data_IF_846766053980
#
_entry.id   IF_846766053980
#
_cell.length_a   1.000
_cell.length_b   1.000
_cell.length_c   1.000
_cell.angle_alpha   90.00
_cell.angle_beta   90.00
_cell.angle_gamma   90.00
#
_symmetry.space_group_name_H-M   'P 1'
#
loop_
_entity.id
_entity.type
_entity.pdbx_description
1 polymer ?
#
# COMPACT_ATOMS: atom_id res chain seq x y z
N UNK A 1 -16.91 4.35 4.63
CA UNK A 1 -15.81 4.36 4.85
C UNK A 1 -15.51 4.30 3.41
N UNK A 2 -14.29 4.52 3.14
CA UNK A 2 -13.88 4.44 1.26
C UNK A 2 -12.68 3.98 1.36
N UNK A 3 -12.25 2.67 0.64
CA UNK A 3 -11.04 1.80 0.20
C UNK A 3 -10.59 1.92 -1.05
N UNK A 4 -9.11 2.60 -1.00
CA UNK A 4 -8.51 2.54 -2.65
C UNK A 4 -7.60 1.03 -2.91
N UNK A 5 -7.79 0.58 -3.53
CA UNK A 5 -6.80 -0.48 -3.86
C UNK A 5 -5.27 0.23 -4.55
N UNK A 6 -4.15 0.12 -4.23
CA UNK A 6 -3.14 0.82 -5.00
C UNK A 6 -2.41 0.09 -5.89
N UNK A 7 -2.12 -0.08 -7.52
CA UNK A 7 -1.14 -0.51 -7.80
C UNK A 7 0.08 -0.50 -7.35
N UNK A 8 1.05 -1.75 -7.39
CA UNK A 8 2.44 -1.70 -7.51
C UNK A 8 3.22 -1.85 -8.32
N UNK A 9 3.39 -0.49 -8.99
CA UNK A 9 3.93 -1.10 -10.38
C UNK A 9 5.75 -0.76 -10.08
N UNK A 10 6.63 -0.63 -11.12
CA UNK A 10 7.89 -0.99 -11.24
C UNK A 10 8.38 0.19 -10.47
N UNK A 11 7.79 1.22 -11.11
CA UNK A 11 8.32 2.91 -10.96
C UNK A 11 7.72 3.00 -9.64
N UNK A 12 7.11 2.57 -8.94
CA UNK A 12 6.03 3.03 -7.88
C UNK A 12 7.35 3.25 -6.54
N UNK A 13 8.92 2.68 -6.81
CA UNK A 13 9.86 2.86 -5.78
C UNK A 13 10.12 4.07 -5.96
N UNK A 14 10.14 5.10 -7.58
CA UNK A 14 10.55 6.45 -7.70
C UNK A 14 10.43 7.06 -6.57
N UNK A 15 8.92 6.94 -6.43
CA UNK A 15 8.25 8.19 -5.85
C UNK A 15 8.86 8.48 -4.19
N UNK A 16 9.09 9.41 -3.89
CA UNK A 16 9.55 10.65 -2.85
C UNK A 16 8.06 9.98 -1.68
N UNK A 17 9.61 10.40 -0.80
CA UNK A 17 8.62 9.99 1.09
C UNK A 17 7.51 10.99 0.67
N UNK A 18 7.92 12.43 0.72
CA UNK A 18 7.00 13.36 0.41
C UNK A 18 5.97 13.63 -0.72
N UNK A 19 6.23 13.13 -2.16
CA UNK A 19 5.03 13.17 -2.78
C UNK A 19 4.09 12.34 -2.29
N UNK A 20 4.26 11.01 -1.81
CA UNK A 20 3.18 10.04 -1.05
C UNK A 20 2.81 10.38 -0.03
N UNK A 21 3.42 11.29 0.84
CA UNK A 21 2.48 12.24 2.22
C UNK A 21 1.73 13.05 1.36
N UNK A 22 1.98 13.71 0.46
CA UNK A 22 0.85 14.74 -0.87
C UNK A 22 -0.42 14.37 -1.09
N UNK A 23 0.23 12.89 -1.78
CA UNK A 23 -1.11 12.10 -2.34
C UNK A 23 -1.98 11.50 -1.26
N UNK A 24 -1.17 11.07 0.24
CA UNK A 24 -2.08 10.89 1.15
C UNK A 24 -3.27 12.15 1.35
N UNK A 25 -2.55 13.34 1.77
CA UNK A 25 -3.45 14.29 2.19
C UNK A 25 -4.62 14.30 1.38
N UNK A 26 -4.44 14.29 0.34
CA UNK A 26 -5.14 14.76 -1.15
C UNK A 26 -6.26 13.15 -1.43
N UNK A 27 -5.87 11.97 -0.74
CA UNK A 27 -6.85 11.33 -0.38
C UNK A 27 -8.06 11.72 0.38
N UNK A 28 -7.18 11.91 1.92
CA UNK A 28 -8.47 11.68 3.22
C UNK A 28 -9.55 13.31 2.39
N UNK A 29 -8.64 14.44 2.09
CA UNK A 29 -9.83 14.72 1.74
C UNK A 29 -10.85 14.56 0.73
N UNK A 30 -10.36 13.70 0.04
CA UNK A 30 -11.22 13.00 -0.92
C UNK A 30 -12.28 11.76 -0.21
N UNK A 31 -12.01 11.37 1.26
CA UNK A 31 -13.14 10.85 1.55
C UNK A 31 -12.45 9.52 1.72
N UNK A 32 -11.38 9.42 1.54
CA UNK A 32 -10.77 8.16 1.67
C UNK A 32 -10.31 7.46 2.74
N UNK A 33 -10.19 6.30 3.34
CA UNK A 33 -10.01 6.21 4.43
C UNK A 33 -9.17 5.08 4.90
N UNK A 34 -8.41 4.05 3.55
CA UNK A 34 -8.28 3.04 3.75
C UNK A 34 -7.45 2.96 2.50
N UNK A 35 -6.04 2.51 2.55
CA UNK A 35 -5.06 1.97 1.18
C UNK A 35 -4.88 0.28 1.32
N UNK A 36 -4.71 -0.31 0.36
CA UNK A 36 -4.66 -1.70 0.14
C UNK A 36 -3.11 -1.48 -0.68
N UNK A 37 -2.45 -2.37 -1.27
CA UNK A 37 -1.54 -2.57 -1.92
C UNK A 37 -1.09 -3.88 -2.15
N UNK A 38 -0.60 -4.67 -3.25
CA UNK A 38 0.25 -5.85 -2.95
C UNK A 38 1.35 -5.87 -3.45
N UNK A 39 1.94 -6.21 -2.92
CA UNK A 39 4.13 -6.55 -3.03
C UNK A 39 4.03 -7.98 -3.22
N UNK A 40 5.16 -8.64 -4.00
CA UNK A 40 5.87 -9.48 -4.16
C UNK A 40 6.43 -10.09 -2.70
N UNK A 41 6.21 -11.25 -2.53
CA UNK A 41 7.11 -11.56 -1.20
C UNK A 41 8.49 -11.57 -1.41
N UNK A 42 9.19 -11.52 -2.28
CA UNK A 42 10.63 -11.29 -2.96
C UNK A 42 10.86 -10.01 -2.96
N UNK A 43 9.94 -9.09 -2.54
CA UNK A 43 10.15 -7.81 -2.95
C UNK A 43 10.60 -6.68 -1.65
N UNK A 44 11.82 -7.20 -1.10
CA UNK A 44 12.13 -6.53 0.56
C UNK A 44 12.18 -5.52 0.29
N UNK A 45 12.68 -4.63 -0.54
CA UNK A 45 12.65 -3.07 -0.70
C UNK A 45 11.90 -2.62 -0.90
N UNK A 46 10.67 -3.03 -1.30
CA UNK A 46 9.22 -2.40 -1.51
C UNK A 46 8.41 -2.77 0.00
N UNK A 47 8.51 -3.70 0.46
CA UNK A 47 7.86 -4.01 1.65
C UNK A 47 8.60 -3.12 2.59
N UNK A 48 9.83 -3.39 2.70
CA UNK A 48 10.34 -2.25 3.72
C UNK A 48 10.23 -0.58 3.04
N UNK A 49 10.30 -0.56 2.07
CA UNK A 49 9.61 1.12 1.94
C UNK A 49 7.93 1.41 2.20
N UNK A 50 7.23 0.69 1.92
CA UNK A 50 5.75 0.27 2.42
C UNK A 50 5.40 -0.01 3.97
N UNK A 51 6.39 -0.33 4.79
CA UNK A 51 6.25 -0.51 6.24
C UNK A 51 6.74 0.98 6.90
N UNK A 52 7.66 1.54 6.59
CA UNK A 52 7.96 3.16 5.95
C UNK A 52 6.94 4.68 6.50
N UNK A 53 5.93 4.07 5.31
CA UNK A 53 5.15 5.11 4.90
C UNK A 53 3.79 4.39 6.00
N UNK A 54 4.02 3.95 6.60
CA UNK A 54 2.90 3.10 7.10
C UNK A 54 2.41 2.18 6.94
N UNK A 55 2.26 1.78 6.36
CA UNK A 55 1.61 0.42 6.23
C UNK A 55 2.01 -0.69 7.20
N UNK A 56 1.08 -1.35 6.87
CA UNK A 56 1.24 -2.99 7.97
C UNK A 56 0.74 -4.54 7.03
N UNK A 57 1.16 -5.29 7.27
CA UNK A 57 1.01 -6.62 6.53
C UNK A 57 -0.28 -6.76 7.06
N UNK A 58 -1.50 -7.30 6.45
CA UNK A 58 -2.59 -7.73 6.38
C UNK A 58 -2.55 -9.21 6.21
N UNK A 59 -2.34 -9.84 5.36
CA UNK A 59 -2.05 -11.40 4.04
C UNK A 59 -1.14 -11.25 3.48
N UNK A 60 -1.58 -12.92 3.09
CA UNK A 60 -0.65 -13.23 1.67
C UNK A 60 -1.60 -13.86 1.13
N UNK A 61 -1.29 -13.87 -0.23
CA UNK A 61 -2.19 -13.74 -1.27
C UNK A 61 -1.45 -14.92 -2.05
N UNK A 62 -1.78 -16.54 -2.02
CA UNK A 62 -1.01 -17.31 -2.93
C UNK A 62 -1.10 -16.94 -4.00
N UNK A 63 0.13 -17.34 -4.70
CA UNK A 63 0.07 -17.46 -6.23
C UNK A 63 -0.74 -16.22 -7.14
N UNK A 64 -0.37 -15.06 -6.69
CA UNK A 64 -1.15 -13.86 -6.89
C UNK A 64 -0.80 -13.50 -8.42
N UNK A 65 0.74 -13.68 -8.43
CA UNK A 65 1.49 -13.01 -10.07
C UNK A 65 1.60 -14.59 -10.81
N UNK A 66 1.64 -14.31 -12.17
CA UNK A 66 1.58 -14.66 -12.92
C UNK A 66 2.61 -16.10 -13.24
N UNK A 67 3.87 -15.13 -12.56
CA UNK A 67 5.01 -16.55 -12.48
C UNK A 67 4.59 -17.32 -10.97
N UNK A 68 3.47 -17.58 -10.52
CA UNK A 68 3.40 -18.47 -9.11
C UNK A 68 3.53 -17.60 -7.80
N UNK A 69 4.23 -16.48 -8.29
CA UNK A 69 4.91 -15.86 -6.75
C UNK A 69 3.80 -15.53 -5.95
N UNK A 70 3.73 -15.36 -4.09
CA UNK A 70 2.56 -15.22 -3.82
C UNK A 70 2.84 -13.78 -4.07
N UNK A 71 1.92 -13.12 -3.05
CA UNK A 71 1.77 -11.32 -2.75
C UNK A 71 1.60 -10.98 -1.57
N UNK A 72 2.14 -10.09 -0.63
CA UNK A 72 1.73 -9.63 0.50
C UNK A 72 0.72 -8.51 0.65
N UNK A 73 -0.48 -9.08 0.91
CA UNK A 73 -1.41 -7.41 1.29
C UNK A 73 -1.21 -6.68 2.07
N UNK A 74 -0.78 -5.76 1.64
CA UNK A 74 -0.64 -4.85 3.33
C UNK A 74 -1.37 -3.64 3.17
N UNK A 75 -1.75 -2.79 3.93
CA UNK A 75 -2.70 -1.90 4.20
C UNK A 75 -2.18 -0.47 4.93
N UNK A 76 -2.86 0.52 4.81
CA UNK A 76 -2.28 1.78 5.87
C UNK A 76 -4.30 2.85 6.38
N UNK A 77 -4.40 2.94 6.99
CA UNK A 77 -5.47 3.90 7.77
C UNK A 77 -5.05 4.92 7.35
N UNK A 78 -5.78 5.67 6.46
CA UNK A 78 -5.47 7.36 6.59
C UNK A 78 -6.17 8.16 7.40
N UNK A 79 -7.40 8.15 7.75
CA UNK A 79 -8.14 8.32 8.80
C UNK A 79 -8.71 7.51 10.06
N UNK A 80 -8.49 8.19 11.30
CA UNK A 80 -9.08 7.15 12.16
C UNK A 80 -10.36 6.87 12.02
N UNK A 81 -10.91 5.98 12.58
CA UNK A 81 -12.25 5.33 12.71
C UNK A 81 -12.88 5.84 13.29
N UNK A 82 -14.14 6.57 13.34
CA UNK A 82 -15.22 7.46 14.71
C UNK A 82 -15.47 6.65 15.53
N UNK A 83 -15.55 6.82 16.69
CA UNK A 83 -15.94 6.23 17.93
C UNK A 83 -17.73 6.27 17.82
#
# INVERSE_FOLDING_TARGET
MVSVAVKNCKRGMGVGYNLFKRLEQRLKELGVSKLFLEVRVSNKAAQKLYAKLGFKQVSTIKSYYADGEDALLMSKELMPLPL
#
